data_IF_413139724027
#
_entry.id   IF_413139724027
#
_cell.length_a   1.000
_cell.length_b   1.000
_cell.length_c   1.000
_cell.angle_alpha   90.00
_cell.angle_beta   90.00
_cell.angle_gamma   90.00
#
_symmetry.space_group_name_H-M   'P 1'
#
loop_
_entity.id
_entity.type
_entity.pdbx_description
1 polymer ?
#
# COMPACT_ATOMS: atom_id res chain seq x y z
N UNK A 1 -3.51 9.54 -8.77
CA UNK A 1 -2.21 9.14 -9.45
C UNK A 1 -1.92 7.42 -9.13
N UNK A 2 -1.65 6.76 -10.09
CA UNK A 2 -1.25 5.75 -10.19
C UNK A 2 0.24 5.53 -10.04
N UNK A 3 0.77 4.84 -8.92
CA UNK A 3 1.95 3.56 -8.89
C UNK A 3 2.13 2.68 -9.16
N UNK A 4 3.43 2.59 -10.42
CA UNK A 4 3.86 1.25 -10.70
C UNK A 4 5.51 1.28 -10.45
N UNK A 5 5.45 0.14 -9.72
CA UNK A 5 7.22 -0.15 -9.68
C UNK A 5 6.99 -1.15 -10.92
N UNK A 6 8.56 -1.18 -11.40
CA UNK A 6 9.40 -1.68 -12.60
C UNK A 6 9.65 -2.93 -12.15
N UNK A 7 9.73 -3.79 -13.20
CA UNK A 7 10.75 -5.25 -12.55
C UNK A 7 11.80 -5.28 -13.27
N UNK A 8 13.06 -5.38 -11.69
CA UNK A 8 14.25 -5.64 -12.08
C UNK A 8 14.39 -7.05 -12.53
N UNK A 9 15.27 -7.18 -13.57
CA UNK A 9 15.14 -8.81 -13.70
C UNK A 9 16.09 -9.59 -12.53
N UNK A 10 16.30 -9.97 -11.19
CA UNK A 10 16.60 -10.71 -10.74
C UNK A 10 15.37 -11.61 -9.99
N UNK A 11 16.15 -12.78 -10.03
CA UNK A 11 15.58 -14.32 -9.70
C UNK A 11 14.77 -14.43 -8.22
N UNK A 12 13.51 -14.78 -8.36
CA UNK A 12 12.55 -15.67 -6.99
C UNK A 12 12.64 -14.93 -5.91
N UNK A 13 12.27 -13.36 -5.67
CA UNK A 13 11.26 -12.94 -4.69
C UNK A 13 10.15 -12.89 -5.33
N UNK A 14 9.17 -13.33 -4.75
CA UNK A 14 7.51 -12.72 -5.27
C UNK A 14 7.46 -11.39 -3.96
N UNK A 15 8.05 -11.42 -3.32
CA UNK A 15 7.90 -10.28 -2.31
C UNK A 15 9.58 -9.54 -1.91
N UNK A 16 9.05 -8.89 -1.36
CA UNK A 16 10.56 -7.62 -0.63
C UNK A 16 10.05 -7.40 0.64
N UNK A 17 11.24 -7.75 1.59
CA UNK A 17 11.12 -7.55 2.83
C UNK A 17 10.74 -5.72 3.43
N UNK A 18 9.71 -5.21 3.94
CA UNK A 18 9.80 -3.41 3.92
C UNK A 18 9.01 -3.51 5.36
N UNK A 19 9.85 -3.11 6.79
CA UNK A 19 9.04 -2.81 8.18
C UNK A 19 8.78 -4.29 8.53
N UNK A 20 9.61 -5.17 7.79
CA UNK A 20 9.29 -6.65 8.53
C UNK A 20 7.92 -7.16 7.94
N UNK A 21 7.51 -6.61 6.74
CA UNK A 21 6.23 -6.86 6.36
C UNK A 21 7.00 -7.68 4.46
N UNK A 22 5.99 -8.99 4.11
CA UNK A 22 6.66 -9.48 2.74
C UNK A 22 5.57 -8.72 1.44
N UNK A 23 6.16 -7.34 0.93
CA UNK A 23 5.54 -6.97 0.45
C UNK A 23 5.31 -7.39 -1.27
N UNK A 24 4.45 -7.50 -1.98
CA UNK A 24 4.11 -8.50 -2.76
C UNK A 24 4.83 -7.81 -4.00
N UNK A 25 5.93 -8.07 -4.75
CA UNK A 25 6.22 -7.51 -6.45
C UNK A 25 5.78 -8.31 -7.61
N UNK A 26 5.36 -8.05 -8.71
CA UNK A 26 5.15 -6.11 -8.82
C UNK A 26 3.24 -6.32 -8.19
N UNK A 27 3.76 -5.17 -7.39
CA UNK A 27 2.21 -3.94 -7.28
C UNK A 27 2.15 -3.22 -7.97
N UNK A 28 0.80 -2.28 -7.46
CA UNK A 28 0.49 -1.22 -9.01
C UNK A 28 -0.59 -0.34 -7.53
N UNK A 29 -1.03 0.74 -7.69
CA UNK A 29 -1.59 1.40 -6.56
C UNK A 29 -2.14 2.47 -7.02
N UNK A 30 -2.96 2.94 -5.76
CA UNK A 30 -3.91 4.31 -6.14
C UNK A 30 -3.26 5.35 -5.03
N UNK A 31 -2.31 6.60 -4.66
CA UNK A 31 -2.56 7.22 -3.69
C UNK A 31 -4.08 8.18 -3.27
N UNK A 32 -4.54 7.91 -2.32
CA UNK A 32 -5.91 8.28 -2.15
C UNK A 32 -5.40 9.49 -0.93
N UNK A 33 -6.25 10.03 -0.94
CA UNK A 33 -6.78 11.33 0.16
C UNK A 33 -6.68 10.49 1.97
N UNK A 34 -6.42 10.81 2.78
CA UNK A 34 -6.42 10.63 4.18
C UNK A 34 -7.63 10.02 4.88
N UNK A 35 -8.83 10.55 4.65
CA UNK A 35 -10.10 9.82 4.84
C UNK A 35 -10.14 8.75 3.89
N UNK A 36 -10.30 9.47 2.35
CA UNK A 36 -10.83 8.00 1.42
C UNK A 36 -10.08 6.75 2.31
N UNK A 37 -9.02 6.63 2.38
CA UNK A 37 -8.18 5.66 2.70
C UNK A 37 -8.75 4.64 3.88
N UNK A 38 -8.97 5.82 4.74
CA UNK A 38 -9.66 5.11 5.79
C UNK A 38 -11.18 4.29 5.83
N UNK A 39 -11.82 5.14 5.21
CA UNK A 39 -13.23 4.81 4.88
C UNK A 39 -13.13 3.47 4.06
N UNK A 40 -12.25 3.29 2.89
CA UNK A 40 -12.40 2.58 1.91
C UNK A 40 -11.72 1.00 2.21
N UNK A 41 -10.71 1.33 3.34
CA UNK A 41 -10.24 -0.06 4.53
C UNK A 41 -11.50 -0.52 5.50
N UNK A 42 -11.85 0.55 6.29
CA UNK A 42 -13.51 -0.28 6.63
C UNK A 42 -14.03 -0.89 5.90
N UNK A 43 -14.70 -0.37 4.55
CA UNK A 43 -15.49 -1.07 3.61
C UNK A 43 -15.21 -2.06 3.08
N UNK A 44 -13.57 -2.75 3.27
CA UNK A 44 -12.74 -3.46 2.60
C UNK A 44 -12.97 -4.14 4.12
N UNK A 45 -12.58 -4.13 5.32
CA UNK A 45 -12.78 -5.19 6.05
C UNK A 45 -14.44 -5.66 6.41
N UNK A 46 -15.09 -4.85 5.94
CA UNK A 46 -16.52 -5.26 6.61
C UNK A 46 -16.98 -5.94 5.23
N UNK A 47 -16.69 -6.41 3.85
CA UNK A 47 -16.72 -7.42 3.16
C UNK A 47 -15.58 -8.22 3.34
N UNK A 48 -15.23 -8.31 4.36
CA UNK A 48 -13.86 -9.73 4.61
C UNK A 48 -13.27 -9.71 3.35
N UNK A 49 -12.49 -8.60 3.00
CA UNK A 49 -11.46 -8.85 1.90
C UNK A 49 -9.98 -9.49 2.71
N UNK A 50 -9.82 -10.11 2.53
CA UNK A 50 -8.26 -10.99 2.28
C UNK A 50 -7.23 -10.07 2.52
N UNK A 51 -6.15 -9.32 3.35
CA UNK A 51 -5.56 -8.55 3.02
C UNK A 51 -3.91 -9.32 3.13
N UNK A 52 -3.44 -9.10 1.85
CA UNK A 52 -1.78 -9.93 2.16
C UNK A 52 -0.90 -8.79 3.27
N UNK A 53 -1.36 -7.77 3.15
CA UNK A 53 -0.87 -6.50 4.46
C UNK A 53 -1.89 -5.14 4.99
N UNK A 54 -2.75 -6.08 5.96
CA UNK A 54 -3.88 -5.27 6.95
C UNK A 54 -3.45 -3.49 6.85
N UNK A 55 -4.18 -3.04 6.36
CA UNK A 55 -4.64 -1.07 6.92
C UNK A 55 -3.35 -1.13 8.34
N UNK A 56 -2.65 -0.19 8.00
CA UNK A 56 -1.91 0.47 8.90
C UNK A 56 -1.14 1.69 8.59
N UNK A 57 -0.23 2.07 10.06
CA UNK A 57 0.33 3.72 9.65
C UNK A 57 1.47 3.50 9.96
N UNK A 58 2.21 3.79 9.06
CA UNK A 58 3.64 4.16 9.40
C UNK A 58 3.96 5.48 9.75
N UNK A 59 5.16 5.49 10.50
CA UNK A 59 6.12 7.27 11.11
C UNK A 59 4.54 7.61 12.03
N UNK A 60 3.70 7.47 12.25
CA UNK A 60 2.33 7.68 13.05
C UNK A 60 3.15 9.25 14.13
N UNK A 61 2.80 10.32 13.70
CA UNK A 61 3.32 11.59 14.40
C UNK A 61 4.32 12.30 13.55
N UNK A 62 4.74 11.78 12.90
CA UNK A 62 6.21 11.48 12.28
C UNK A 62 6.09 12.47 10.91
N UNK A 63 7.33 13.29 10.07
CA UNK A 63 7.53 13.42 9.15
C UNK A 63 7.28 12.14 7.89
N UNK A 64 6.19 12.46 7.15
CA UNK A 64 6.24 10.88 6.19
C UNK A 64 5.20 10.03 6.54
N UNK A 65 3.99 10.79 7.63
CA UNK A 65 2.90 9.81 8.24
C UNK A 65 1.88 9.31 6.89
N UNK A 66 2.18 8.08 6.87
CA UNK A 66 1.04 7.23 5.68
C UNK A 66 0.79 6.18 6.11
N UNK A 67 -0.28 5.78 5.60
CA UNK A 67 -1.79 4.66 5.89
C UNK A 67 -1.07 3.69 4.77
N UNK A 68 -0.69 2.73 4.73
CA UNK A 68 -0.80 1.79 3.52
C UNK A 68 -1.25 0.47 3.72
N UNK A 69 -2.01 -0.37 2.64
CA UNK A 69 -2.81 -1.54 2.83
C UNK A 69 -2.51 -2.45 1.30
N UNK A 70 -2.21 -3.78 1.45
CA UNK A 70 -1.98 -4.60 0.32
C UNK A 70 -3.18 -5.54 0.31
N UNK A 71 -3.87 -5.43 -0.90
CA UNK A 71 -4.57 -7.33 -1.08
C UNK A 71 -4.59 -7.20 -2.70
N UNK A 72 -5.17 -8.74 -2.76
CA UNK A 72 -5.09 -9.00 -4.34
C UNK A 72 -6.49 -9.02 -4.78
N UNK A 73 -6.41 -8.94 -6.37
CA UNK A 73 -7.69 -8.58 -7.00
C UNK A 73 -8.01 -9.68 -7.56
N UNK A 74 -9.24 -10.16 -7.71
CA UNK A 74 -9.20 -11.73 -8.38
C UNK A 74 -8.65 -12.67 -9.56
N UNK A 75 -7.80 -11.11 -10.25
CA UNK A 75 -6.78 -12.09 -11.04
C UNK A 75 -5.20 -12.31 -10.32
N UNK A 76 -5.38 -12.27 -9.23
CA UNK A 76 -3.96 -12.45 -8.15
C UNK A 76 -3.07 -11.08 -8.59
N UNK A 77 -3.48 -9.99 -8.79
CA UNK A 77 -2.37 -9.13 -8.75
C UNK A 77 -2.11 -8.15 -7.46
N UNK A 78 -1.23 -7.69 -7.00
CA UNK A 78 -1.10 -7.28 -5.36
C UNK A 78 -1.57 -5.77 -5.90
N UNK A 79 -2.54 -5.17 -5.39
CA UNK A 79 -2.89 -3.77 -5.13
C UNK A 79 -2.28 -3.03 -3.74
N UNK A 80 -1.56 -1.76 -4.16
CA UNK A 80 -0.90 -1.42 -2.77
C UNK A 80 -2.78 0.00 -2.70
N UNK A 81 -2.94 0.45 -1.52
CA UNK A 81 -3.48 1.54 -2.03
C UNK A 81 -2.58 2.21 -0.27
N UNK A 82 -2.48 3.66 -0.94
CA UNK A 82 -1.35 4.20 0.13
C UNK A 82 -2.21 5.95 0.34
N UNK A 83 -2.26 6.61 1.49
CA UNK A 83 -2.55 7.94 1.79
C UNK A 83 -1.39 8.35 3.08
N UNK A 84 -1.43 9.90 2.67
CA UNK A 84 -0.17 10.62 3.25
C UNK A 84 -1.02 11.50 4.10
N UNK A 85 -0.66 11.93 5.33
CA UNK A 85 -1.44 12.56 6.16
C UNK A 85 -0.84 14.10 5.70
N UNK A 86 0.16 14.76 5.35
CA UNK A 86 0.58 15.83 4.41
C UNK A 86 0.84 15.46 3.09
N UNK A 87 0.39 15.62 1.72
CA UNK A 87 0.31 15.19 0.54
C UNK A 87 1.74 15.72 0.21
N UNK A 88 2.16 17.03 0.48
CA UNK A 88 3.68 17.78 -0.29
C UNK A 88 4.65 16.63 0.02
N UNK A 89 4.14 15.70 1.53
CA UNK A 89 5.67 14.90 1.62
C UNK A 89 5.56 13.30 0.54
N UNK A 90 4.72 13.27 -0.45
CA UNK A 90 4.37 12.41 -1.65
C UNK A 90 5.40 12.32 -2.13
N UNK A 91 6.05 13.33 -2.86
CA UNK A 91 7.33 13.96 -3.29
C UNK A 91 8.54 14.37 -2.87
N UNK A 92 8.79 14.66 -1.25
CA UNK A 92 9.95 15.16 -0.56
C UNK A 92 11.04 14.11 -1.22
N UNK A 93 12.13 14.53 -1.65
CA UNK A 93 12.99 14.01 -1.86
C UNK A 93 14.18 13.92 -0.90
#
# INVERSE_FOLDING_TARGET
>A
MIHYQDPQETKASTSNPVDGKDVPVPHFGVVLQWEVFQEFAKLLKSKNVDFVIEPYIRFEGKPGEQATMFFKDPCGNALEFKAFKNMDQLFAK
#
